data_IF_871931233174
#
_entry.id   IF_871931233174
#
_cell.length_a   1.000
_cell.length_b   1.000
_cell.length_c   1.000
_cell.angle_alpha   90.00
_cell.angle_beta   90.00
_cell.angle_gamma   90.00
#
_symmetry.space_group_name_H-M   'P 1'
#
loop_
_entity.id
_entity.type
_entity.pdbx_description
1 polymer ?
#
# COMPACT_ATOMS: atom_id res chain seq x y z
N UNK A 1 36.70 19.59 -12.64
CA UNK A 1 35.65 18.51 -12.88
C UNK A 1 35.42 18.03 -10.95
N UNK A 2 34.32 18.37 -10.70
CA UNK A 2 33.78 19.03 -9.22
C UNK A 2 33.19 18.29 -8.34
N UNK A 3 32.74 18.42 -7.02
CA UNK A 3 32.13 17.75 -6.09
C UNK A 3 31.21 17.46 -6.56
N UNK A 4 30.14 17.36 -7.40
CA UNK A 4 28.51 17.03 -8.41
C UNK A 4 29.04 15.65 -8.42
N UNK A 5 30.17 15.38 -9.07
CA UNK A 5 30.38 13.99 -9.86
C UNK A 5 30.58 13.18 -8.62
N UNK A 6 31.11 13.05 -7.57
CA UNK A 6 31.50 12.34 -6.13
C UNK A 6 30.07 11.77 -5.70
N UNK A 7 29.06 12.95 -5.80
CA UNK A 7 27.55 13.04 -5.09
C UNK A 7 26.60 12.01 -6.07
N UNK A 8 26.94 12.11 -7.43
CA UNK A 8 26.34 11.46 -8.50
C UNK A 8 26.49 9.90 -8.51
N UNK A 9 27.91 10.00 -7.82
CA UNK A 9 28.19 8.22 -8.11
C UNK A 9 27.71 7.83 -6.51
N UNK A 10 27.87 8.67 -5.54
CA UNK A 10 27.36 7.40 -4.66
C UNK A 10 25.70 7.60 -4.80
N UNK A 11 25.43 8.28 -5.37
CA UNK A 11 23.63 7.82 -5.28
C UNK A 11 23.75 6.95 -6.23
N UNK A 12 24.38 6.77 -7.36
CA UNK A 12 24.19 5.70 -8.23
C UNK A 12 24.68 4.58 -7.28
N UNK A 13 26.08 4.59 -6.75
CA UNK A 13 26.14 3.24 -5.67
C UNK A 13 25.41 2.40 -4.82
N UNK A 14 24.58 3.88 -4.24
CA UNK A 14 23.49 3.01 -3.19
C UNK A 14 22.70 3.04 -4.13
N UNK A 15 22.01 3.25 -5.55
CA UNK A 15 20.58 2.95 -6.27
C UNK A 15 21.39 1.20 -6.72
N UNK A 16 22.92 0.57 -7.13
CA UNK A 16 22.54 -0.19 -7.48
C UNK A 16 22.62 -1.28 -6.17
N UNK A 17 23.40 -1.07 -4.82
CA UNK A 17 23.37 -1.61 -3.96
C UNK A 17 21.94 -1.93 -3.35
N UNK A 18 20.83 -1.18 -3.55
CA UNK A 18 19.16 -1.30 -3.01
C UNK A 18 18.48 -2.30 -4.33
N UNK A 19 18.99 -2.03 -5.43
CA UNK A 19 18.61 -2.75 -6.72
C UNK A 19 19.21 -4.36 -6.07
N UNK A 20 20.43 -4.43 -6.17
CA UNK A 20 21.20 -5.74 -6.01
C UNK A 20 20.06 -6.32 -4.85
N UNK A 21 19.96 -5.60 -3.34
CA UNK A 21 19.73 -6.23 -2.11
C UNK A 21 17.91 -6.52 -2.52
N UNK A 22 17.33 -5.68 -3.34
CA UNK A 22 16.32 -5.98 -3.92
C UNK A 22 15.89 -7.31 -5.19
N UNK A 23 17.13 -7.91 -5.88
CA UNK A 23 17.28 -8.79 -6.72
C UNK A 23 17.72 -9.89 -5.74
N UNK A 24 18.29 -9.83 -4.82
CA UNK A 24 19.35 -10.56 -4.27
C UNK A 24 18.11 -11.23 -2.92
N UNK A 25 17.30 -10.18 -2.16
CA UNK A 25 16.31 -10.99 -1.55
C UNK A 25 14.75 -11.94 -2.29
N UNK A 26 14.21 -10.96 -3.59
CA UNK A 26 13.97 -11.77 -4.32
C UNK A 26 14.24 -13.34 -4.58
N UNK A 27 15.49 -13.37 -5.09
CA UNK A 27 16.18 -14.62 -5.72
C UNK A 27 16.04 -15.54 -4.18
N UNK A 28 16.71 -14.87 -3.22
CA UNK A 28 16.11 -15.53 -1.67
C UNK A 28 14.97 -16.41 -1.50
N UNK A 29 14.33 -15.23 -1.50
CA UNK A 29 12.54 -16.02 -1.49
C UNK A 29 12.31 -16.93 -2.04
N UNK A 30 12.65 -16.96 -3.91
CA UNK A 30 12.42 -17.76 -4.93
C UNK A 30 13.07 -19.12 -4.33
N UNK A 31 14.01 -18.97 -3.59
CA UNK A 31 14.76 -20.41 -3.60
C UNK A 31 14.41 -21.22 -1.87
N UNK A 32 14.06 -20.41 -1.22
CA UNK A 32 13.42 -21.00 -0.08
C UNK A 32 12.12 -21.45 0.07
N UNK A 33 11.09 -20.94 -0.72
CA UNK A 33 9.47 -21.32 -1.25
C UNK A 33 10.02 -22.14 -2.27
N UNK A 34 10.98 -22.70 -3.10
CA UNK A 34 10.99 -23.37 -3.96
C UNK A 34 9.93 -23.17 -5.23
N UNK A 35 9.61 -21.92 -5.37
CA UNK A 35 8.70 -21.70 -6.26
C UNK A 35 8.98 -20.61 -7.45
N UNK A 36 8.30 -20.35 -8.57
CA UNK A 36 8.37 -19.32 -9.41
C UNK A 36 7.86 -18.34 -9.80
N UNK A 37 6.30 -18.21 -8.48
CA UNK A 37 5.73 -17.10 -7.97
C UNK A 37 6.05 -17.32 -6.94
N UNK A 38 6.47 -17.10 -5.80
CA UNK A 38 6.59 -16.71 -4.31
C UNK A 38 5.79 -15.71 -4.20
N UNK A 39 5.41 -14.79 -4.77
CA UNK A 39 4.36 -14.07 -4.32
C UNK A 39 3.18 -13.41 -5.42
N UNK A 40 1.89 -13.41 -4.94
CA UNK A 40 0.54 -13.00 -5.96
C UNK A 40 -0.09 -12.00 -5.14
N UNK A 41 -0.91 -12.22 -5.70
CA UNK A 41 -2.20 -10.74 -5.13
C UNK A 41 -3.36 -11.38 -4.81
N UNK A 42 -4.13 -11.45 -3.85
CA UNK A 42 -5.28 -11.52 -4.14
C UNK A 42 -6.20 -10.50 -4.73
N UNK A 43 -6.68 -10.99 -5.69
CA UNK A 43 -7.62 -10.11 -6.68
C UNK A 43 -9.03 -10.11 -6.37
N UNK A 44 -9.77 -11.51 -5.49
CA UNK A 44 -11.29 -11.16 -5.95
C UNK A 44 -11.76 -11.55 -3.98
N UNK A 45 -13.23 -11.27 -3.95
CA UNK A 45 -13.34 -11.75 -2.47
C UNK A 45 -13.22 -13.28 -2.46
N UNK A 46 -13.36 -14.23 -2.89
CA UNK A 46 -13.56 -15.28 -2.79
C UNK A 46 -12.97 -16.38 -1.50
N UNK A 47 -11.89 -15.38 -0.79
CA UNK A 47 -11.40 -15.92 0.13
C UNK A 47 -11.32 -15.45 1.14
N UNK A 48 -12.51 -14.40 1.56
CA UNK A 48 -12.54 -13.65 2.39
C UNK A 48 -13.21 -14.67 3.69
N UNK A 49 -13.25 -15.22 4.91
CA UNK A 49 -12.39 -13.81 5.77
C UNK A 49 -10.94 -14.27 5.87
N UNK A 50 -10.50 -14.97 5.22
CA UNK A 50 -8.96 -15.87 5.49
C UNK A 50 -8.25 -15.31 4.97
N UNK A 51 -8.01 -14.91 3.57
CA UNK A 51 -7.26 -14.24 3.08
C UNK A 51 -8.44 -12.64 2.35
N UNK A 52 -8.08 -11.43 2.87
CA UNK A 52 -8.65 -10.29 2.03
C UNK A 52 -8.19 -10.46 0.84
N UNK A 53 -8.98 -9.22 0.05
CA UNK A 53 -8.58 -8.99 -1.01
C UNK A 53 -7.69 -7.62 -1.19
N UNK A 54 -6.83 -7.19 -2.01
CA UNK A 54 -5.49 -7.19 -2.18
C UNK A 54 -4.48 -7.46 -1.14
N UNK A 55 -4.58 -8.95 -0.58
CA UNK A 55 -3.61 -9.52 0.41
C UNK A 55 -2.58 -9.88 -1.07
N UNK A 56 -1.05 -9.56 -0.31
CA UNK A 56 -0.05 -10.58 -1.07
C UNK A 56 0.07 -11.65 -0.29
N UNK A 57 0.45 -12.10 -0.73
CA UNK A 57 -0.06 -14.33 -0.36
C UNK A 57 1.93 -14.74 -0.64
N UNK A 58 2.24 -15.47 0.21
CA UNK A 58 3.49 -16.21 -0.02
C UNK A 58 3.29 -17.93 -0.13
N UNK A 59 3.78 -17.79 -1.85
CA UNK A 59 2.95 -19.41 -2.07
C UNK A 59 4.48 -20.25 -1.94
N UNK A 60 4.63 -21.28 -1.17
CA UNK A 60 5.67 -22.45 -1.30
C UNK A 60 4.80 -23.73 -2.32
N UNK A 61 6.11 -24.09 -3.26
CA UNK A 61 6.08 -25.46 -3.50
C UNK A 61 5.72 -26.70 -3.15
N UNK A 62 4.88 -27.44 -3.11
CA UNK A 62 4.59 -28.66 -2.68
C UNK A 62 5.50 -29.82 -2.71
N UNK A 63 6.40 -30.29 -2.11
CA UNK A 63 7.06 -31.41 -2.06
C UNK A 63 6.75 -32.35 -2.50
N UNK A 64 5.60 -32.84 -1.50
CA UNK A 64 5.10 -34.42 -1.89
C UNK A 64 3.86 -34.01 -1.98
N UNK A 65 2.48 -33.84 -3.03
CA UNK A 65 1.49 -33.83 -2.87
C UNK A 65 0.62 -34.13 -2.15
N UNK A 66 1.02 -35.39 -1.92
CA UNK A 66 -0.23 -36.40 -0.77
C UNK A 66 0.09 -35.91 0.37
N UNK A 67 1.12 -34.79 0.33
CA UNK A 67 0.96 -33.87 2.50
C UNK A 67 0.17 -32.79 2.10
N UNK A 68 -0.66 -32.40 0.88
CA UNK A 68 -1.94 -31.56 1.18
C UNK A 68 -2.85 -32.04 2.17
N UNK A 69 -3.11 -30.86 3.33
CA UNK A 69 -4.64 -31.14 3.70
C UNK A 69 -5.28 -31.20 3.26
N UNK A 70 -6.79 -31.57 2.95
CA UNK A 70 -7.67 -31.14 2.81
C UNK A 70 -8.75 -31.56 3.54
N UNK A 71 -9.18 -30.70 3.81
CA UNK A 71 -10.50 -29.78 4.80
C UNK A 71 -11.29 -28.77 4.75
N UNK A 72 -11.76 -28.51 5.20
CA UNK A 72 -12.85 -27.15 5.24
C UNK A 72 -12.30 -26.56 6.23
N UNK A 73 -12.61 -25.02 6.09
CA UNK A 73 -11.30 -24.24 6.89
C UNK A 73 -11.98 -24.77 8.47
N UNK A 74 -11.09 -24.32 9.70
CA UNK A 74 -9.71 -23.64 9.17
C UNK A 74 -8.30 -24.25 8.69
N UNK A 75 -8.90 -26.20 8.61
CA UNK A 75 -7.57 -26.64 8.88
C UNK A 75 -7.26 -27.53 7.22
N UNK A 76 -8.03 -27.06 6.41
CA UNK A 76 -7.36 -27.48 4.86
C UNK A 76 -6.72 -26.49 4.00
N UNK A 77 -5.48 -26.79 3.95
CA UNK A 77 -4.99 -26.12 2.62
C UNK A 77 -5.44 -25.49 1.70
N UNK A 78 -5.09 -24.01 1.84
CA UNK A 78 -5.07 -23.22 0.32
C UNK A 78 -3.87 -23.19 -0.72
N UNK A 79 -4.30 -23.90 -2.15
CA UNK A 79 -3.94 -24.07 -2.93
C UNK A 79 -3.98 -22.92 -3.82
N UNK A 80 -3.08 -22.57 -4.73
CA UNK A 80 -3.01 -21.80 -5.95
C UNK A 80 -2.74 -22.76 -6.92
N UNK A 81 -3.67 -22.93 -8.10
CA UNK A 81 -3.67 -23.47 -8.89
C UNK A 81 -4.26 -22.90 -10.73
N UNK A 82 -3.91 -23.54 -11.57
CA UNK A 82 -4.24 -23.08 -13.39
C UNK A 82 -5.50 -23.64 -13.90
N UNK A 83 -6.60 -22.46 -14.09
CA UNK A 83 -7.26 -22.94 -14.65
C UNK A 83 -7.61 -21.73 -15.72
N UNK A 84 -8.10 -22.85 -16.84
CA UNK A 84 -8.26 -21.76 -18.18
C UNK A 84 -7.66 -20.41 -18.11
N UNK A 85 -5.97 -20.59 -17.76
CA UNK A 85 -4.75 -19.66 -18.42
C UNK A 85 -5.18 -18.80 -16.69
N UNK A 86 -5.87 -18.47 -16.09
CA UNK A 86 -5.90 -17.92 -14.58
C UNK A 86 -5.74 -18.68 -13.61
N UNK A 87 -4.89 -18.06 -12.81
CA UNK A 87 -4.34 -18.94 -11.31
C UNK A 87 -5.47 -18.69 -10.38
N UNK A 88 -6.33 -19.67 -10.06
CA UNK A 88 -7.34 -19.29 -8.75
C UNK A 88 -6.38 -20.00 -7.38
N UNK A 89 -6.80 -19.01 -6.24
CA UNK A 89 -6.60 -19.49 -4.81
C UNK A 89 -7.78 -19.82 -4.12
N UNK A 90 -8.09 -21.35 -4.02
CA UNK A 90 -9.26 -21.50 -3.29
C UNK A 90 -8.37 -22.81 -2.37
N UNK A 91 -9.90 -23.20 -1.38
CA UNK A 91 -8.92 -24.14 -0.11
C UNK A 91 -9.03 -25.45 -0.57
N UNK A 92 -7.96 -26.23 -0.37
CA UNK A 92 -8.58 -28.29 -0.53
C UNK A 92 -9.75 -28.12 0.20
N UNK A 93 -10.76 -28.88 -0.43
CA UNK A 93 -11.75 -29.35 1.15
C UNK A 93 -11.93 -30.70 1.27
N UNK A 94 -11.34 -31.54 -0.01
CA UNK A 94 -11.48 -32.77 -0.66
C UNK A 94 -10.14 -33.13 -1.53
N UNK A 95 -10.12 -34.33 -1.47
CA UNK A 95 -9.11 -35.03 -2.46
C UNK A 95 -9.19 -36.44 -2.77
N UNK A 96 -8.91 -37.15 -3.62
CA UNK A 96 -9.25 -38.41 -4.28
C UNK A 96 -8.19 -38.85 -5.51
N UNK A 97 -8.22 -39.74 -5.24
CA UNK A 97 -7.24 -40.79 -6.44
C UNK A 97 -8.17 -40.80 -7.93
N UNK A 98 -7.15 -40.43 -8.95
CA UNK A 98 -7.94 -40.32 -10.02
C UNK A 98 -6.85 -40.79 -10.79
N UNK A 99 -7.26 -42.11 -12.18
CA UNK A 99 -5.64 -42.43 -12.88
C UNK A 99 -4.25 -42.54 -12.27
N UNK A 100 -4.37 -42.73 -10.91
CA UNK A 100 -3.01 -42.30 -10.10
C UNK A 100 -2.32 -41.08 -10.05
N UNK A 101 -3.44 -39.80 -10.42
CA UNK A 101 -3.28 -38.08 -9.97
C UNK A 101 -4.42 -38.29 -8.92
N UNK A 102 -3.64 -36.60 -7.82
CA UNK A 102 -4.63 -36.83 -7.30
C UNK A 102 -5.19 -35.62 -8.18
N UNK A 103 -6.94 -35.48 -7.50
CA UNK A 103 -7.63 -34.46 -7.85
C UNK A 103 -7.87 -33.93 -6.65
N UNK A 104 -8.18 -32.59 -6.66
CA UNK A 104 -8.55 -31.76 -5.35
C UNK A 104 -9.91 -30.98 -5.82
N UNK A 105 -10.62 -31.39 -4.40
CA UNK A 105 -12.41 -30.40 -4.41
C UNK A 105 -11.79 -29.06 -4.26
N UNK A 106 -12.10 -27.85 -4.67
CA UNK A 106 -11.41 -26.80 -3.83
C UNK A 106 -12.75 -25.66 -4.09
N UNK A 107 -12.42 -25.25 -2.94
CA UNK A 107 -13.60 -23.97 -2.69
C UNK A 107 -13.28 -22.78 -2.26
N UNK A 108 -13.37 -21.73 -2.24
CA UNK A 108 -13.48 -20.54 -2.17
C UNK A 108 -14.51 -20.44 -0.65
N UNK A 109 -13.68 -19.68 0.43
CA UNK A 109 -14.15 -20.03 1.72
C UNK A 109 -15.27 -19.25 1.59
N UNK A 110 -15.75 -17.81 0.93
CA UNK A 110 -16.96 -17.38 0.72
C UNK A 110 -17.67 -18.15 -0.40
N UNK A 111 -17.29 -18.71 -1.43
CA UNK A 111 -18.12 -19.20 -2.35
C UNK A 111 -19.13 -19.98 -1.71
N UNK A 112 -20.34 -20.22 -1.94
CA UNK A 112 -21.77 -21.28 -1.88
C UNK A 112 -21.39 -22.56 -1.77
N UNK A 113 -20.80 -22.61 -3.08
CA UNK A 113 -20.61 -23.69 -4.01
C UNK A 113 -19.19 -24.47 -4.02
N UNK A 114 -19.09 -25.35 -3.50
CA UNK A 114 -17.53 -26.11 -3.99
C UNK A 114 -17.18 -25.94 -5.99
N UNK A 115 -15.97 -25.62 -6.12
CA UNK A 115 -15.57 -25.57 -7.59
C UNK A 115 -16.07 -26.34 -8.75
N UNK A 116 -16.74 -25.79 -10.02
CA UNK A 116 -17.34 -27.34 -10.25
C UNK A 116 -16.41 -28.52 -11.33
N UNK A 117 -15.65 -27.63 -11.25
CA UNK A 117 -14.16 -28.88 -11.35
C UNK A 117 -13.11 -28.96 -10.50
N UNK A 118 -12.65 -29.79 -10.31
CA UNK A 118 -11.74 -30.46 -9.44
C UNK A 118 -10.48 -29.66 -9.69
N UNK A 119 -9.18 -29.32 -9.31
CA UNK A 119 -7.77 -29.26 -9.39
C UNK A 119 -6.87 -30.77 -9.89
N UNK A 120 -6.50 -30.73 -10.62
CA UNK A 120 -5.40 -31.70 -11.26
C UNK A 120 -4.14 -31.62 -10.26
N UNK A 121 -3.77 -32.04 -9.81
CA UNK A 121 -2.36 -32.18 -9.03
C UNK A 121 -1.42 -31.51 -10.35
N UNK A 122 -0.91 -31.58 -11.35
CA UNK A 122 -0.17 -30.92 -12.16
C UNK A 122 -0.28 -29.34 -12.55
N UNK A 123 -1.78 -29.28 -12.12
CA UNK A 123 -2.32 -27.85 -12.35
C UNK A 123 -2.09 -26.87 -11.12
N UNK A 124 -1.45 -27.68 -10.04
CA UNK A 124 -1.19 -27.39 -8.72
C UNK A 124 0.06 -26.36 -9.17
N UNK A 125 0.12 -24.97 -8.67
CA UNK A 125 1.57 -24.08 -8.22
C UNK A 125 2.23 -24.30 -6.68
N UNK A 126 1.26 -24.63 -6.21
CA UNK A 126 1.51 -24.53 -4.74
C UNK A 126 0.72 -24.67 -3.73
N UNK A 127 0.93 -23.59 -2.37
CA UNK A 127 -0.05 -23.43 -1.37
C UNK A 127 0.25 -22.02 -0.61
N UNK A 128 -0.60 -21.73 -0.31
CA UNK A 128 -0.17 -20.65 0.71
C UNK A 128 0.28 -20.44 1.59
N UNK A 129 1.34 -20.25 2.39
CA UNK A 129 1.95 -20.17 3.26
C UNK A 129 2.02 -19.15 4.58
N UNK A 130 1.36 -17.97 3.95
CA UNK A 130 1.31 -16.65 4.90
C UNK A 130 0.41 -15.36 3.62
N UNK A 131 0.41 -14.28 4.26
CA UNK A 131 0.13 -13.38 3.71
C UNK A 131 0.21 -11.57 4.31
N UNK A 132 0.36 -10.61 3.53
CA UNK A 132 0.51 -9.40 4.22
C UNK A 132 -0.49 -8.62 3.79
N UNK A 133 -1.32 -8.15 4.39
CA UNK A 133 -2.57 -7.62 4.39
C UNK A 133 -2.53 -6.70 3.35
N UNK A 134 -2.94 -6.14 2.54
CA UNK A 134 -3.74 -5.03 1.73
C UNK A 134 -2.38 -4.15 0.97
N UNK A 135 -1.57 -4.91 1.34
CA UNK A 135 -0.52 -4.45 0.61
C UNK A 135 0.03 -4.74 -1.01
N UNK A 136 -0.51 -5.44 -1.59
CA UNK A 136 -0.74 -6.29 -2.92
C UNK A 136 -1.63 -5.31 -3.69
N UNK A 137 -2.43 -3.81 -2.73
CA UNK A 137 -3.12 -2.88 -4.12
C UNK A 137 -1.74 -2.10 -4.55
N UNK A 138 -0.54 -1.96 -3.94
CA UNK A 138 0.43 -0.94 -4.58
C UNK A 138 0.89 -1.55 -5.88
N UNK A 139 1.71 -2.75 -6.14
CA UNK A 139 1.67 -3.06 -7.59
C UNK A 139 0.74 -3.24 -8.18
N UNK A 140 -0.72 -3.63 -8.02
CA UNK A 140 -1.91 -3.68 -8.72
C UNK A 140 -2.13 -2.16 -9.19
N UNK A 141 -2.35 -0.90 -8.39
CA UNK A 141 -2.27 0.34 -8.81
C UNK A 141 -1.56 0.63 -9.68
N UNK A 142 -0.12 0.33 -9.82
CA UNK A 142 0.73 1.06 -10.17
C UNK A 142 0.55 0.43 -12.00
N UNK A 143 0.19 -0.97 -11.79
CA UNK A 143 0.29 -1.67 -12.98
C UNK A 143 -0.70 -1.00 -14.09
N UNK A 144 -2.19 -0.06 -13.45
CA UNK A 144 -3.11 0.41 -14.33
C UNK A 144 -2.43 2.12 -14.74
N UNK A 145 -2.56 2.09 -15.99
CA UNK A 145 -2.33 3.48 -16.60
C UNK A 145 -2.86 4.64 -15.60
N UNK A 146 -3.85 4.78 -14.86
CA UNK A 146 -4.28 6.29 -14.31
C UNK A 146 -3.50 6.56 -13.05
N UNK A 147 -3.27 5.16 -12.15
CA UNK A 147 -2.53 4.95 -11.45
C UNK A 147 -1.77 5.15 -11.39
N UNK A 148 -0.53 4.63 -12.31
CA UNK A 148 0.67 5.01 -13.16
C UNK A 148 0.83 6.63 -13.21
N UNK A 149 -0.05 6.99 -13.93
CA UNK A 149 -0.07 8.60 -13.87
C UNK A 149 -0.14 9.34 -12.62
N UNK A 150 -0.89 8.86 -11.85
CA UNK A 150 -1.59 9.53 -10.91
C UNK A 150 0.22 10.16 -9.88
N UNK A 151 1.03 8.70 -10.06
CA UNK A 151 2.11 8.78 -9.02
C UNK A 151 3.26 9.21 -9.86
N UNK A 152 3.27 9.48 -10.99
CA UNK A 152 4.30 10.00 -12.22
C UNK A 152 3.89 11.53 -11.67
N UNK A 153 2.87 12.16 -11.98
CA UNK A 153 2.70 13.40 -11.67
C UNK A 153 2.68 13.92 -10.04
N UNK A 154 1.99 13.31 -8.98
CA UNK A 154 2.85 13.23 -7.91
C UNK A 154 4.40 13.57 -8.14
N UNK A 155 4.87 12.51 -8.30
CA UNK A 155 6.36 12.69 -8.48
C UNK A 155 7.36 13.80 -9.12
N UNK A 156 6.51 14.50 -10.20
CA UNK A 156 6.83 15.49 -11.10
C UNK A 156 6.56 16.61 -10.19
N UNK A 157 5.44 16.71 -10.03
CA UNK A 157 5.02 18.13 -8.69
C UNK A 157 5.90 17.77 -7.53
N UNK A 158 6.32 17.31 -7.01
CA UNK A 158 7.43 17.15 -5.89
C UNK A 158 8.62 17.59 -6.58
N UNK A 159 9.09 16.64 -7.34
CA UNK A 159 10.81 17.09 -8.16
C UNK A 159 10.48 18.77 -8.41
N UNK A 160 9.45 18.99 -9.02
CA UNK A 160 10.09 20.37 -9.70
C UNK A 160 9.30 21.32 -8.27
N UNK A 161 8.83 20.51 -7.25
CA UNK A 161 8.08 22.11 -6.35
C UNK A 161 9.08 23.17 -5.92
N UNK A 162 10.34 23.01 -5.93
CA UNK A 162 10.85 24.87 -5.94
C UNK A 162 10.57 25.54 -7.04
N UNK A 163 10.31 25.09 -8.29
CA UNK A 163 9.94 25.96 -9.23
C UNK A 163 8.37 26.09 -9.53
N UNK A 164 7.75 25.20 -8.79
CA UNK A 164 6.24 25.24 -8.86
C UNK A 164 5.42 26.07 -7.81
N UNK A 165 6.01 25.58 -6.74
CA UNK A 165 5.80 26.42 -5.21
C UNK A 165 6.54 27.98 -5.38
N UNK A 166 6.03 28.92 -4.87
CA UNK A 166 6.62 30.77 -4.54
C UNK A 166 8.21 30.42 -3.72
N UNK A 167 8.76 31.12 -4.12
CA UNK A 167 10.35 31.51 -3.63
C UNK A 167 10.36 31.42 -2.01
N UNK A 168 10.75 30.41 -1.06
CA UNK A 168 10.95 30.52 -0.39
C UNK A 168 11.73 31.75 0.59
N UNK A 169 11.15 32.33 1.07
CA UNK A 169 11.46 33.51 2.00
C UNK A 169 12.66 33.44 3.37
N UNK A 170 13.68 34.20 3.03
CA UNK A 170 14.53 33.71 4.33
C UNK A 170 14.26 33.41 5.76
N UNK A 171 13.68 32.23 5.86
CA UNK A 171 14.20 31.77 7.31
C UNK A 171 15.05 30.94 8.19
N UNK A 172 15.04 31.88 9.01
CA UNK A 172 16.30 31.23 9.94
C UNK A 172 15.76 29.64 10.33
N UNK A 173 17.20 28.99 9.12
CA UNK A 173 17.54 27.75 9.43
C UNK A 173 17.84 27.00 10.66
N UNK A 174 16.86 26.48 11.67
CA UNK A 174 17.73 26.07 13.11
C UNK A 174 17.11 25.63 13.44
N UNK A 175 15.81 25.22 13.40
CA UNK A 175 15.09 24.51 14.58
C UNK A 175 15.19 22.34 14.13
N UNK A 176 14.37 21.92 15.63
CA UNK A 176 14.97 20.50 15.80
C UNK A 176 13.86 19.96 15.01
N UNK A 177 14.09 18.56 14.67
CA UNK A 177 13.38 18.30 13.39
C UNK A 177 11.65 17.81 14.29
N UNK A 178 10.71 18.14 13.52
CA UNK A 178 9.56 18.30 14.24
C UNK A 178 8.85 16.80 14.21
N UNK A 179 9.31 15.58 15.15
CA UNK A 179 8.41 14.43 15.47
C UNK A 179 7.45 14.49 15.73
N UNK A 180 7.19 15.38 16.73
CA UNK A 180 5.40 15.47 16.84
C UNK A 180 4.43 15.55 15.83
N UNK A 181 4.79 16.09 15.09
CA UNK A 181 4.21 16.35 13.26
C UNK A 181 3.90 14.94 13.05
N UNK A 182 4.76 13.93 12.85
CA UNK A 182 4.82 12.82 12.19
C UNK A 182 3.62 11.88 13.13
N UNK A 183 3.41 12.13 14.02
CA UNK A 183 2.52 10.99 14.94
C UNK A 183 1.51 10.91 14.28
N UNK A 184 0.68 11.83 13.51
CA UNK A 184 -0.40 11.12 12.36
C UNK A 184 -0.39 10.45 11.40
N UNK A 185 0.89 10.47 10.73
CA UNK A 185 1.52 9.41 9.92
C UNK A 185 1.46 8.25 10.19
N UNK A 186 1.84 8.13 11.62
CA UNK A 186 2.05 6.19 12.10
C UNK A 186 0.88 5.97 12.64
N UNK A 187 -0.03 6.73 12.32
CA UNK A 187 -1.16 5.64 12.41
C UNK A 187 -2.10 4.92 11.55
N UNK A 188 -1.49 5.39 9.71
CA UNK A 188 -1.64 4.22 9.13
C UNK A 188 -0.82 2.94 8.75
N UNK A 189 0.67 3.38 9.16
CA UNK A 189 1.07 1.95 9.42
C UNK A 189 0.83 1.16 10.48
N UNK A 190 0.41 2.06 11.32
CA UNK A 190 -0.21 0.60 12.97
C UNK A 190 -1.76 -0.05 12.47
N UNK A 191 -2.10 0.86 11.36
CA UNK A 191 -3.71 0.11 11.07
C UNK A 191 -2.99 -0.75 10.19
N UNK A 192 -2.63 -1.13 9.62
CA UNK A 192 -2.00 -1.81 8.76
C UNK A 192 -1.47 -2.79 9.21
N UNK A 193 -0.23 -2.85 10.26
CA UNK A 193 -0.14 -3.74 11.13
C UNK A 193 -0.89 -4.25 11.86
N UNK A 194 -2.25 -4.03 12.30
CA UNK A 194 -3.19 -4.70 12.91
C UNK A 194 -4.32 -5.29 12.30
N UNK A 195 -3.97 -5.82 10.98
CA UNK A 195 -5.00 -6.51 10.05
C UNK A 195 -4.24 -8.11 9.97
N UNK A 196 -3.32 -8.15 10.72
CA UNK A 196 -3.57 -9.63 10.71
C UNK A 196 -3.94 -10.20 12.08
N UNK A 197 -3.87 -9.67 12.73
CA UNK A 197 -4.48 -9.77 14.34
C UNK A 197 -6.21 -9.02 14.28
N UNK A 198 -6.58 -8.57 13.65
CA UNK A 198 -7.81 -7.67 14.28
C UNK A 198 -8.90 -7.88 12.30
N UNK A 199 -9.89 -9.25 12.75
CA UNK A 199 -9.94 -9.10 11.08
C UNK A 199 -11.49 -8.69 11.20
N UNK A 200 -12.37 -8.24 12.04
CA UNK A 200 -13.61 -7.36 12.05
C UNK A 200 -13.32 -6.08 12.53
N UNK A 201 -13.74 -4.70 11.56
CA UNK A 201 -13.66 -3.58 11.32
C UNK A 201 -12.56 -2.79 10.53
N UNK A 202 -12.37 -3.69 9.52
CA UNK A 202 -11.11 -3.00 8.55
C UNK A 202 -11.40 -1.82 8.35
N UNK A 203 -12.91 -1.68 7.28
CA UNK A 203 -12.71 -0.49 7.00
C UNK A 203 -13.29 0.80 8.06
N UNK A 204 -13.29 0.75 9.05
CA UNK A 204 -13.75 1.83 10.35
C UNK A 204 -12.10 2.36 10.31
N UNK A 205 -11.09 1.05 11.02
CA UNK A 205 -10.09 1.92 11.07
C UNK A 205 -8.97 2.40 9.91
N UNK A 206 -9.23 1.97 8.84
CA UNK A 206 -8.97 2.56 7.24
C UNK A 206 -9.43 3.97 7.23
N UNK A 207 -10.73 4.38 7.83
CA UNK A 207 -11.30 5.42 7.87
C UNK A 207 -10.39 6.28 8.44
N UNK A 208 -10.17 5.52 10.09
CA UNK A 208 -9.37 6.41 10.81
C UNK A 208 -7.55 6.44 10.28
N UNK A 209 -7.17 6.04 9.66
CA UNK A 209 -5.67 6.19 8.98
C UNK A 209 -5.78 7.16 8.19
N UNK A 210 -7.02 7.38 7.34
CA UNK A 210 -7.46 8.36 6.74
C UNK A 210 -7.89 10.02 6.90
N UNK A 211 -8.49 9.95 7.81
CA UNK A 211 -8.47 11.07 9.19
C UNK A 211 -7.23 11.78 9.43
N UNK A 212 -6.55 10.40 10.32
CA UNK A 212 -5.31 10.88 10.37
C UNK A 212 -4.10 11.66 9.59
N UNK A 213 -4.03 10.55 8.64
CA UNK A 213 -3.06 11.57 7.58
C UNK A 213 -3.88 12.78 7.12
N UNK A 214 -5.00 13.17 7.11
CA UNK A 214 -5.49 14.69 6.62
C UNK A 214 -4.86 15.13 7.61
N UNK A 215 -5.16 14.85 8.81
CA UNK A 215 -4.59 15.44 10.30
C UNK A 215 -2.69 15.79 9.91
N UNK A 216 -2.51 14.98 9.38
CA UNK A 216 -0.82 15.53 9.56
C UNK A 216 -0.37 15.86 7.60
N UNK A 217 -1.48 15.96 7.08
CA UNK A 217 -1.46 17.25 5.66
C UNK A 217 -1.41 18.84 6.14
N UNK A 218 -2.48 18.59 7.15
CA UNK A 218 -2.71 19.67 7.80
C UNK A 218 -1.44 20.31 8.68
N UNK A 219 -1.04 19.68 9.44
CA UNK A 219 -0.12 19.70 10.30
C UNK A 219 1.67 19.86 9.96
N UNK A 220 1.89 19.11 8.94
CA UNK A 220 3.86 18.82 8.30
C UNK A 220 3.70 19.97 7.34
N UNK A 221 3.26 20.11 6.99
CA UNK A 221 4.22 21.27 5.82
C UNK A 221 4.02 22.53 6.70
N UNK A 222 3.55 23.05 7.70
CA UNK A 222 3.88 23.83 8.87
C UNK A 222 4.74 23.78 9.78
N UNK A 223 5.35 22.31 9.66
CA UNK A 223 5.83 21.91 11.24
C UNK A 223 7.55 21.68 10.49
N UNK A 224 7.62 21.68 9.50
CA UNK A 224 9.21 21.01 8.74
C UNK A 224 10.07 22.32 8.57
N UNK A 225 11.09 22.65 8.63
CA UNK A 225 12.01 23.64 8.07
C UNK A 225 12.23 23.54 6.72
N UNK A 226 12.78 22.31 6.53
CA UNK A 226 12.95 22.06 5.11
C UNK A 226 12.03 21.68 4.29
N UNK A 227 11.16 22.08 3.63
CA UNK A 227 10.02 21.68 2.66
C UNK A 227 10.50 20.66 2.07
N UNK A 228 11.64 20.61 1.87
CA UNK A 228 11.62 19.49 0.85
C UNK A 228 11.89 17.82 1.60
N UNK A 229 12.57 17.91 2.76
CA UNK A 229 12.46 16.89 3.08
C UNK A 229 10.63 16.56 3.76
N UNK A 230 10.23 17.68 4.23
CA UNK A 230 8.89 17.33 4.95
C UNK A 230 7.63 16.81 3.43
N UNK A 231 7.92 16.98 1.99
CA UNK A 231 7.46 16.87 1.00
C UNK A 231 7.95 15.67 0.26
N UNK A 232 8.87 15.20 0.09
CA UNK A 232 9.17 13.56 -0.09
C UNK A 232 9.10 12.70 1.41
N UNK A 233 8.95 13.28 2.69
CA UNK A 233 8.40 11.82 3.66
C UNK A 233 6.54 11.94 3.18
N UNK A 234 6.23 12.72 2.85
CA UNK A 234 4.87 13.07 2.42
C UNK A 234 4.48 12.20 1.08
N UNK A 235 5.54 12.19 0.51
CA UNK A 235 4.81 11.45 -0.82
C UNK A 235 4.99 9.97 -0.43
N UNK A 236 6.46 9.70 0.16
CA UNK A 236 6.78 8.33 0.14
C UNK A 236 5.65 7.57 1.23
N UNK A 237 5.10 8.58 2.55
CA UNK A 237 3.61 7.74 3.17
C UNK A 237 2.66 7.90 2.49
N UNK A 238 2.18 8.66 1.79
CA UNK A 238 1.34 8.77 0.56
C UNK A 238 1.37 7.07 -0.31
N UNK A 239 2.51 7.03 -0.99
CA UNK A 239 2.45 6.15 -2.02
C UNK A 239 2.28 4.64 -1.13
N UNK A 240 3.05 4.16 0.05
CA UNK A 240 3.44 3.11 0.86
C UNK A 240 2.08 2.64 1.33
N UNK A 241 1.04 3.75 2.43
CA UNK A 241 0.19 3.36 3.01
C UNK A 241 -0.90 3.98 2.40
N UNK A 242 -1.30 5.19 2.25
CA UNK A 242 -2.86 6.00 1.80
C UNK A 242 -2.88 5.15 0.45
N UNK A 243 -2.13 4.71 -0.47
CA UNK A 243 -2.73 4.22 -2.13
C UNK A 243 -3.37 2.71 -1.08
N UNK A 244 -2.67 2.07 -0.66
CA UNK A 244 -3.34 0.71 0.00
C UNK A 244 -4.48 0.46 0.68
N UNK A 245 -4.40 1.86 1.69
CA UNK A 245 -5.32 1.76 2.67
C UNK A 245 -6.98 2.71 1.92
N UNK A 246 -6.72 3.53 0.64
CA UNK A 246 -7.52 4.36 0.29
C UNK A 246 -8.35 3.05 -1.12
N UNK A 247 -7.23 1.89 -1.72
CA UNK A 247 -8.01 1.31 -2.60
C UNK A 247 -8.84 0.11 -1.77
N UNK A 248 -8.58 -0.32 -0.44
CA UNK A 248 -9.29 -1.51 -0.09
C UNK A 248 -10.67 -0.56 0.48
N UNK A 249 -10.45 0.79 1.37
CA UNK A 249 -11.75 1.21 1.64
C UNK A 249 -12.81 1.49 0.29
N UNK A 250 -11.89 1.74 -1.14
CA UNK A 250 -13.15 1.58 -1.96
C UNK A 250 -13.36 0.36 -2.40
N UNK A 251 -12.86 -0.93 -2.05
CA UNK A 251 -13.80 -2.18 -1.90
C UNK A 251 -15.11 -2.71 -1.18
N UNK A 252 -14.30 -1.97 0.54
CA UNK A 252 -15.29 -1.72 1.15
C UNK A 252 -16.82 -1.12 1.09
N UNK A 253 -16.47 0.35 0.43
CA UNK A 253 -17.83 0.73 -0.09
C UNK A 253 -18.36 0.08 -1.54
N UNK A 254 -17.32 -0.13 -2.39
CA UNK A 254 -18.26 -0.10 -4.10
C UNK A 254 -18.77 -1.78 -4.37
N UNK A 255 -17.99 -2.91 -3.14
CA UNK A 255 -17.42 -3.69 -3.91
C UNK A 255 -16.92 -4.00 -5.19
N UNK A 256 -15.94 -3.39 -5.82
CA UNK A 256 -15.00 -3.23 -6.91
C UNK A 256 -13.58 -4.27 -6.20
N UNK A 257 -13.41 -5.39 -6.63
CA UNK A 257 -12.51 -5.92 -6.91
C UNK A 257 -11.50 -5.75 -7.87
N UNK A 258 -10.05 -5.64 -7.61
CA UNK A 258 -8.94 -5.79 -8.34
C UNK A 258 -9.47 -6.78 -9.78
N UNK A 259 -9.93 -7.75 -9.21
CA UNK A 259 -10.35 -8.81 -10.59
C UNK A 259 -11.17 -7.76 -11.67
N UNK A 260 -12.16 -7.17 -11.29
CA UNK A 260 -13.01 -6.31 -11.95
C UNK A 260 -11.82 -5.32 -12.56
N UNK A 261 -10.74 -4.81 -12.27
CA UNK A 261 -10.26 -3.51 -12.72
C UNK A 261 -9.64 -3.66 -14.45
N UNK A 262 -9.56 -5.03 -14.83
CA UNK A 262 -9.23 -4.93 -16.36
C UNK A 262 -10.07 -5.55 -17.49
N UNK A 263 -10.04 -4.96 -18.17
CA UNK A 263 -11.60 -5.66 -19.22
C UNK A 263 -11.59 -7.02 -19.73
N UNK A 264 -10.30 -7.78 -19.49
CA UNK A 264 -9.76 -8.95 -19.75
C UNK A 264 -10.38 -10.08 -18.66
N UNK A 265 -10.78 -11.21 -19.06
CA UNK A 265 -11.79 -12.27 -18.65
C UNK A 265 -10.60 -12.85 -16.67
N UNK A 266 -9.35 -12.06 -16.50
CA UNK A 266 -8.67 -12.74 -15.37
C UNK A 266 -9.07 -12.87 -14.50
N UNK A 267 -9.91 -13.47 -13.72
CA UNK A 267 -10.93 -13.23 -12.60
C UNK A 267 -10.21 -13.99 -11.53
N UNK A 268 -8.61 -14.89 -12.02
CA UNK A 268 -7.83 -15.14 -11.37
C UNK A 268 -6.77 -14.00 -10.64
N UNK A 269 -5.80 -14.35 -9.79
CA UNK A 269 -4.58 -13.73 -8.95
C UNK A 269 -3.78 -13.18 -10.17
N UNK A 270 -3.49 -12.60 -9.76
CA UNK A 270 -2.26 -11.71 -11.02
C UNK A 270 -1.01 -11.53 -10.91
N UNK A 271 -0.20 -12.50 -11.05
CA UNK A 271 1.25 -12.50 -11.44
C UNK A 271 1.97 -11.06 -11.41
N UNK A 272 2.47 -10.78 -10.40
CA UNK A 272 3.39 -9.35 -10.62
C UNK A 272 3.56 -8.74 -12.20
N UNK A 273 3.88 -9.53 -12.75
CA UNK A 273 4.89 -9.59 -14.25
C UNK A 273 4.16 -8.73 -15.38
N UNK A 274 2.90 -8.81 -15.25
CA UNK A 274 2.36 -8.10 -16.49
C UNK A 274 1.79 -6.48 -16.42
N UNK A 275 2.19 -5.85 -17.36
CA UNK A 275 2.13 -4.04 -16.95
C UNK A 275 0.95 -3.59 -18.12
N UNK A 276 0.56 -2.62 -18.04
CA UNK A 276 -0.43 -1.52 -18.17
C UNK A 276 -1.54 -2.29 -19.41
N UNK A 277 -2.44 -3.08 -18.87
CA UNK A 277 -3.79 -3.60 -19.56
C UNK A 277 -4.76 -2.73 -19.57
N UNK A 278 -6.07 -2.84 -20.63
CA UNK A 278 -6.92 -2.13 -20.76
C UNK A 278 -7.84 -1.99 -19.59
N UNK A 279 -7.88 -0.67 -19.02
CA UNK A 279 -8.80 -0.45 -17.36
C UNK A 279 -10.54 -0.79 -17.63
N UNK A 280 -11.18 -1.18 -17.19
CA UNK A 280 -12.57 -1.44 -17.27
C UNK A 280 -13.31 -0.13 -16.70
N UNK A 281 -14.33 -0.05 -16.69
CA UNK A 281 -15.09 0.49 -16.70
C UNK A 281 -15.58 0.72 -14.85
N UNK A 282 -15.16 -0.32 -14.40
CA UNK A 282 -15.66 -0.36 -12.57
C UNK A 282 -14.03 0.03 -12.21
N UNK A 283 -13.06 -0.28 -12.82
CA UNK A 283 -11.72 0.54 -12.47
C UNK A 283 -11.65 2.28 -11.93
N UNK A 284 -12.41 2.57 -13.50
CA UNK A 284 -13.30 4.09 -13.59
C UNK A 284 -13.91 4.93 -11.84
N UNK A 285 -14.61 3.68 -12.07
CA UNK A 285 -15.08 4.26 -10.87
C UNK A 285 -14.81 4.31 -9.67
N UNK A 286 -13.78 2.90 -9.58
CA UNK A 286 -12.97 2.77 -8.31
C UNK A 286 -11.88 3.40 -8.14
N UNK A 287 -11.30 4.14 -9.09
CA UNK A 287 -9.87 5.39 -9.22
C UNK A 287 -10.59 6.57 -9.06
N UNK A 288 -11.68 7.33 -9.46
CA UNK A 288 -12.82 7.99 -9.19
C UNK A 288 -13.40 8.31 -7.33
N UNK A 289 -13.21 7.10 -7.02
CA UNK A 289 -13.71 7.53 -5.76
C UNK A 289 -12.89 7.15 -5.29
N UNK A 290 -11.55 6.62 -5.07
CA UNK A 290 -10.21 6.66 -4.36
C UNK A 290 -9.70 8.24 -4.13
N UNK A 291 -9.78 8.56 -5.63
CA UNK A 291 -9.13 10.34 -5.93
C UNK A 291 -10.15 11.43 -5.15
N UNK A 292 -11.76 11.00 -4.69
CA UNK A 292 -12.62 11.78 -3.71
C UNK A 292 -11.85 11.87 -2.82
N UNK A 293 -11.49 10.86 -2.38
CA UNK A 293 -11.25 10.17 -0.78
C UNK A 293 -9.70 11.15 -0.51
N UNK A 294 -8.49 10.78 -1.31
CA UNK A 294 -7.40 11.69 -0.99
C UNK A 294 -6.96 12.41 -1.77
N UNK A 295 -7.56 13.45 -2.85
CA UNK A 295 -7.11 13.95 -3.44
C UNK A 295 -7.71 15.87 -2.50
N UNK A 296 -8.86 16.18 -2.10
CA UNK A 296 -8.32 16.64 -0.90
C UNK A 296 -7.28 16.86 0.24
N UNK A 297 -7.03 16.23 0.47
CA UNK A 297 -5.77 15.89 1.49
C UNK A 297 -4.76 16.60 0.28
N UNK A 298 -4.14 16.19 -0.72
CA UNK A 298 -2.84 16.20 -1.36
C UNK A 298 -3.02 17.96 -1.68
N UNK A 299 -4.26 18.53 -2.14
CA UNK A 299 -4.03 19.88 -2.38
C UNK A 299 -4.21 20.45 -0.68
N UNK A 300 -4.28 19.68 -0.11
CA UNK A 300 -4.22 20.42 1.16
C UNK A 300 -2.67 20.79 1.81
N UNK A 301 -2.46 19.75 1.70
CA UNK A 301 -0.81 19.22 1.85
C UNK A 301 0.07 20.78 0.94
N UNK A 302 -0.39 20.12 -0.12
CA UNK A 302 0.97 21.15 -1.16
C UNK A 302 0.15 22.91 -0.98
N UNK A 303 -0.87 23.11 -0.74
CA UNK A 303 -1.68 24.22 -0.39
C UNK A 303 -0.68 24.95 0.52
N UNK A 304 -1.17 24.45 1.62
CA UNK A 304 -0.82 24.56 2.84
C UNK A 304 1.30 24.70 2.84
N UNK A 305 2.04 24.17 1.70
CA UNK A 305 3.22 24.40 1.72
C UNK A 305 3.72 25.78 1.09
N UNK A 306 2.46 25.72 -0.03
CA UNK A 306 2.60 27.04 -1.19
C UNK A 306 2.35 28.72 0.25
N UNK A 307 1.29 28.30 0.63
CA UNK A 307 0.91 29.34 1.45
C UNK A 307 2.00 29.75 2.23
N UNK A 308 2.71 28.57 2.87
CA UNK A 308 3.49 29.02 4.28
C UNK A 308 4.54 29.61 3.54
N UNK A 309 5.79 29.27 2.21
CA UNK A 309 6.56 30.24 1.20
C UNK A 309 5.95 31.34 0.98
N UNK A 310 4.70 31.68 0.89
CA UNK A 310 4.68 33.11 0.56
C UNK A 310 4.76 33.58 2.24
N UNK A 311 4.90 33.30 3.09
CA UNK A 311 4.69 33.70 4.74
C UNK A 311 3.30 33.92 4.99
N UNK A 312 2.30 33.24 5.01
CA UNK A 312 1.20 32.74 5.28
C UNK A 312 1.69 31.82 6.79
N UNK A 313 1.98 32.18 7.65
CA UNK A 313 1.75 31.28 9.12
C UNK A 313 0.72 31.56 9.67
N UNK A 314 -0.11 29.84 9.56
CA UNK A 314 -1.58 29.96 10.61
C UNK A 314 -0.93 29.78 12.05
N UNK A 315 -0.11 29.08 12.44
CA UNK A 315 0.14 28.71 13.36
C UNK A 315 1.55 29.53 14.33
N UNK A 316 2.06 30.21 13.71
CA UNK A 316 2.95 31.19 14.10
C UNK A 316 2.77 32.38 15.02
N UNK A 317 1.52 32.74 14.30
CA UNK A 317 0.48 33.74 14.92
C UNK A 317 -0.07 33.73 16.46
N UNK A 318 0.10 32.13 16.52
CA UNK A 318 -0.92 31.62 18.13
C UNK A 318 0.44 31.27 19.36
N UNK A 319 1.42 30.26 18.21
CA UNK A 319 2.48 30.50 19.31
C UNK A 319 3.36 31.24 19.53
N UNK A 320 3.65 33.08 18.62
CA UNK A 320 3.54 33.86 19.20
C UNK A 320 2.61 34.65 20.06
N UNK A 321 1.54 34.58 20.36
CA UNK A 321 0.49 34.55 21.32
C UNK A 321 1.08 33.86 22.39
N UNK A 322 0.99 32.58 22.59
CA UNK A 322 1.37 31.75 23.37
C UNK A 322 2.74 31.80 24.48
N UNK A 323 3.42 32.39 23.29
CA UNK A 323 5.72 33.15 23.78
C UNK A 323 4.72 34.28 24.38
N UNK A 324 3.60 35.23 24.03
CA UNK A 324 3.40 36.48 24.69
C UNK A 324 2.82 36.39 26.29
N UNK A 325 1.79 35.16 25.87
CA UNK A 325 1.24 35.05 27.22
C UNK A 325 2.01 34.38 28.24
N UNK A 326 3.09 33.06 27.91
CA UNK A 326 4.02 33.24 28.85
C UNK A 326 4.62 34.27 29.56
N UNK A 327 5.52 35.12 28.54
CA UNK A 327 6.55 36.19 28.74
C UNK A 327 5.51 37.08 29.53
N UNK A 328 4.20 37.35 29.81
CA UNK A 328 3.55 38.25 30.54
C UNK A 328 3.34 37.35 31.98
N UNK A 329 3.09 36.01 31.67
CA UNK A 329 2.97 35.66 33.09
C UNK A 329 4.03 35.73 34.19
N UNK A 330 5.41 35.02 33.42
CA UNK A 330 6.81 35.53 33.84
C UNK A 330 6.89 36.99 34.60
N UNK A 331 6.07 37.95 34.18
CA UNK A 331 6.57 39.69 34.22
C UNK A 331 5.37 40.48 35.24
N UNK A 332 4.17 39.54 35.76
CA UNK A 332 3.84 39.77 37.15
C UNK A 332 4.85 40.24 38.26
N UNK A 333 5.00 40.84 38.43
CA UNK A 333 6.22 40.74 40.13
C UNK A 333 5.14 40.61 41.25
N UNK A 334 5.15 39.54 42.19
CA UNK A 334 4.45 38.99 42.98
C UNK A 334 4.87 40.25 44.06
N UNK A 335 3.91 41.31 43.97
CA UNK A 335 4.30 42.17 45.12
C UNK A 335 3.47 41.83 46.62
N UNK A 336 4.23 41.78 47.28
CA UNK A 336 4.28 41.31 48.97
C UNK A 336 3.08 41.41 49.59
#
# INVERSE_FOLDING_TARGET
MSANWKEYTKYLLIFILLAGAAWGGFSVLKSTLQTEYPLMVVVSQSMVPTLNVGDFILIRQISDINEVAAAPPPTGDILVFIRNKDYIVHRAVSKYLNNDEWEFVTKGDNNKMEDGRPANENDVIGKVVGNVPVFGYFPLFLKTTRGLALILVLMIVVFFADTILPDKRASTTGGTFPWVSLLPFLVSPLVLLSFWYIHESHFELEVIALASWYIGCFVCPLSFDDDDTGLMFWLYHFVLTIIPVGCDMVWWLKRITPSMWWASDGGGTVPISWFLQLESPYFFEMFNLFAIMVLPGCMLFLGLMAAKRRGVEPLNSLNLRLRRVQNKADIEPVNF
#
